data_IF_007716469625
#
_entry.id   IF_007716469625
#
_cell.length_a   1.000
_cell.length_b   1.000
_cell.length_c   1.000
_cell.angle_alpha   90.00
_cell.angle_beta   90.00
_cell.angle_gamma   90.00
#
_symmetry.space_group_name_H-M   'P 1'
#
loop_
_entity.id
_entity.type
_entity.pdbx_description
1 polymer ?
#
# COMPACT_ATOMS: atom_id res chain seq x y z
N UNK A 1 10.09 -29.96 -31.62
CA UNK A 1 9.20 -29.21 -31.18
C UNK A 1 9.49 -27.55 -31.43
N UNK A 2 9.28 -26.78 -32.38
CA UNK A 2 9.61 -25.44 -32.61
C UNK A 2 7.87 -24.95 -31.72
N UNK A 3 8.11 -23.82 -30.97
CA UNK A 3 6.73 -23.61 -30.44
C UNK A 3 6.58 -22.55 -31.29
N UNK A 4 5.21 -22.39 -31.38
CA UNK A 4 4.80 -21.26 -32.15
C UNK A 4 4.99 -19.72 -32.09
N UNK A 5 5.43 -18.95 -33.00
CA UNK A 5 6.01 -17.71 -32.80
C UNK A 5 4.89 -16.69 -32.02
N UNK A 6 3.07 -17.55 -31.86
CA UNK A 6 2.30 -16.65 -31.18
C UNK A 6 2.57 -16.55 -29.42
N UNK A 7 3.31 -17.79 -29.59
CA UNK A 7 3.67 -17.44 -27.55
C UNK A 7 5.10 -16.93 -27.33
N UNK A 8 5.49 -16.56 -28.26
CA UNK A 8 6.78 -15.60 -28.09
C UNK A 8 6.35 -13.98 -27.38
N UNK A 9 5.01 -13.88 -27.41
CA UNK A 9 4.77 -12.34 -27.13
C UNK A 9 4.96 -12.71 -25.35
N UNK A 10 6.45 -12.06 -24.94
CA UNK A 10 6.31 -12.32 -23.15
C UNK A 10 4.96 -11.02 -23.47
N UNK A 11 3.95 -11.74 -21.90
CA UNK A 11 2.63 -11.32 -21.55
C UNK A 11 3.46 -9.13 -21.40
N UNK A 12 3.00 -8.61 -22.77
CA UNK A 12 3.33 -7.19 -22.61
C UNK A 12 2.91 -6.49 -21.34
N UNK A 13 3.33 -6.24 -20.22
CA UNK A 13 3.22 -5.27 -18.86
C UNK A 13 2.80 -4.40 -19.46
N UNK A 14 1.58 -3.94 -18.55
CA UNK A 14 1.23 -2.28 -18.89
C UNK A 14 2.47 -0.90 -18.42
N UNK A 15 2.58 -0.70 -19.65
CA UNK A 15 3.70 0.72 -19.62
C UNK A 15 3.45 1.12 -18.01
N UNK A 16 4.67 0.96 -17.50
CA UNK A 16 4.55 2.05 -16.30
C UNK A 16 4.51 3.56 -16.94
N UNK A 17 3.29 4.58 -16.55
CA UNK A 17 2.90 5.83 -16.84
C UNK A 17 3.94 6.94 -16.42
N UNK A 18 4.90 7.10 -17.32
CA UNK A 18 5.44 8.15 -17.25
C UNK A 18 5.53 9.31 -15.96
N UNK A 19 4.21 9.40 -16.48
CA UNK A 19 3.80 10.56 -15.62
C UNK A 19 4.18 10.01 -13.52
N UNK A 20 3.28 8.92 -13.26
CA UNK A 20 3.21 8.42 -12.09
C UNK A 20 4.70 7.53 -11.50
N UNK A 21 5.70 7.53 -12.61
CA UNK A 21 7.03 7.22 -12.29
C UNK A 21 8.00 8.45 -11.96
N UNK A 22 7.42 9.51 -12.87
CA UNK A 22 8.14 11.21 -12.48
C UNK A 22 7.89 11.42 -10.89
N UNK A 23 6.33 11.22 -10.97
CA UNK A 23 5.43 11.62 -9.27
C UNK A 23 6.43 10.67 -7.97
N UNK A 24 6.26 9.43 -8.60
CA UNK A 24 7.21 8.63 -7.23
C UNK A 24 8.76 8.67 -7.00
N UNK A 25 9.17 9.18 -8.10
CA UNK A 25 10.81 9.94 -8.03
C UNK A 25 10.73 11.30 -7.35
N UNK A 26 9.56 12.38 -7.58
CA UNK A 26 10.14 13.27 -6.99
C UNK A 26 9.32 13.34 -5.30
N UNK A 27 8.49 12.40 -5.26
CA UNK A 27 7.97 11.88 -4.02
C UNK A 27 9.40 11.61 -3.06
N UNK A 28 10.44 10.67 -3.56
CA UNK A 28 11.12 9.62 -2.89
C UNK A 28 12.60 11.13 -2.66
N UNK A 29 12.37 12.06 -3.86
CA UNK A 29 13.64 13.29 -3.20
C UNK A 29 12.95 14.50 -2.24
N UNK A 30 11.38 14.35 -2.28
CA UNK A 30 10.81 15.39 -1.09
C UNK A 30 11.08 14.77 0.19
N UNK A 31 10.72 13.16 0.05
CA UNK A 31 11.00 12.51 1.61
C UNK A 31 12.51 12.50 1.69
N UNK A 32 13.70 12.85 0.66
CA UNK A 32 15.09 12.75 1.77
C UNK A 32 15.59 14.21 2.60
N UNK A 33 14.28 15.21 2.29
CA UNK A 33 14.54 16.19 3.16
C UNK A 33 13.61 15.74 4.74
N UNK A 34 13.51 14.50 4.81
CA UNK A 34 12.41 14.96 6.51
C UNK A 34 12.87 13.54 6.72
N UNK A 35 14.32 13.06 7.52
CA UNK A 35 14.74 11.96 7.33
C UNK A 35 14.36 11.77 9.10
N UNK A 36 13.59 12.39 9.60
CA UNK A 36 13.19 12.38 10.89
C UNK A 36 11.85 11.45 10.60
N UNK A 37 10.92 12.19 9.45
CA UNK A 37 9.77 11.56 9.31
C UNK A 37 9.84 10.57 9.01
N UNK A 38 10.63 9.92 7.71
CA UNK A 38 10.89 8.72 7.53
C UNK A 38 11.56 7.61 8.43
N UNK A 39 12.07 7.97 9.13
CA UNK A 39 12.65 7.03 10.21
C UNK A 39 11.32 6.63 11.40
N UNK A 40 10.51 7.62 11.46
CA UNK A 40 8.97 7.28 12.18
C UNK A 40 8.60 5.99 11.62
N UNK A 41 8.13 6.64 10.24
CA UNK A 41 7.05 5.59 9.43
C UNK A 41 8.06 4.47 9.01
N UNK A 42 9.33 4.09 8.77
CA UNK A 42 9.89 3.06 8.75
C UNK A 42 9.40 1.61 9.53
N UNK A 43 8.38 0.73 8.98
CA UNK A 43 8.20 -0.28 9.70
C UNK A 43 8.57 -1.41 10.49
N UNK A 44 9.40 -1.82 11.10
CA UNK A 44 10.18 -2.71 11.40
C UNK A 44 9.52 -4.01 11.42
N UNK A 45 9.67 -4.51 10.46
CA UNK A 45 9.46 -5.64 10.02
C UNK A 45 10.18 -6.64 9.07
N UNK A 46 11.81 -6.00 9.92
CA UNK A 46 13.03 -6.82 9.28
C UNK A 46 13.95 -6.25 8.04
N UNK A 47 13.58 -4.98 7.82
CA UNK A 47 13.61 -4.45 6.33
C UNK A 47 13.25 -3.21 6.43
N UNK A 48 14.11 -2.02 6.25
CA UNK A 48 13.95 -0.47 6.27
C UNK A 48 13.28 -0.20 4.86
N UNK A 49 12.34 -0.60 4.75
CA UNK A 49 11.20 0.45 3.81
C UNK A 49 10.53 1.24 4.48
N UNK A 50 10.60 2.67 3.52
CA UNK A 50 9.59 3.50 3.89
C UNK A 50 8.15 3.21 3.74
N UNK A 51 7.12 3.47 3.99
CA UNK A 51 5.89 3.34 4.57
C UNK A 51 5.27 3.82 2.43
N UNK A 52 4.83 2.93 1.84
CA UNK A 52 3.73 3.35 0.66
C UNK A 52 3.08 4.73 1.04
N UNK A 53 2.55 4.79 2.33
CA UNK A 53 1.43 5.24 2.72
C UNK A 53 2.44 6.76 2.35
N UNK A 54 3.32 6.84 3.44
CA UNK A 54 4.45 7.96 3.26
C UNK A 54 4.45 8.65 1.76
N UNK A 55 4.75 7.91 1.03
CA UNK A 55 5.28 7.94 -0.44
C UNK A 55 4.16 8.47 -1.14
N UNK A 56 2.47 8.13 -0.88
CA UNK A 56 1.49 8.45 -1.22
C UNK A 56 1.09 9.67 -0.99
N UNK A 57 1.19 10.30 0.18
CA UNK A 57 1.42 11.52 1.17
C UNK A 57 2.35 12.78 0.06
N UNK A 58 3.34 12.10 0.25
CA UNK A 58 4.19 13.52 -0.55
C UNK A 58 4.02 13.30 -2.36
N UNK A 59 3.39 12.31 -2.69
CA UNK A 59 2.94 12.34 -4.05
C UNK A 59 1.48 13.41 -4.22
N UNK A 60 0.73 13.28 -3.30
CA UNK A 60 -0.62 14.04 -3.20
C UNK A 60 -0.29 15.61 -2.70
N UNK A 61 0.84 15.88 -2.36
CA UNK A 61 1.10 17.24 -2.02
C UNK A 61 1.70 17.82 -2.91
N UNK A 62 2.95 17.47 -3.90
CA UNK A 62 3.38 17.90 -5.29
C UNK A 62 2.50 18.23 -6.33
N UNK A 63 0.94 16.89 -6.45
CA UNK A 63 0.43 17.19 -7.52
C UNK A 63 -0.63 17.98 -7.11
N UNK A 64 -1.10 18.47 -5.68
CA UNK A 64 -2.00 19.63 -5.27
C UNK A 64 -1.39 20.78 -5.54
N UNK A 65 -0.06 21.60 -5.54
CA UNK A 65 0.89 22.30 -6.13
C UNK A 65 1.16 22.80 -7.92
N UNK A 66 1.48 21.43 -8.00
CA UNK A 66 1.33 21.15 -10.16
C UNK A 66 0.25 21.55 -10.48
N UNK A 67 -0.90 20.93 -10.04
CA UNK A 67 -2.07 21.77 -10.56
C UNK A 67 -2.96 23.28 -10.15
N UNK A 68 -2.38 23.94 -8.75
CA UNK A 68 -2.16 24.85 -9.07
C UNK A 68 -1.27 26.05 -9.94
N UNK A 69 -0.15 25.34 -10.45
CA UNK A 69 0.21 25.95 -11.94
C UNK A 69 1.95 26.28 -10.97
N UNK A 70 1.83 25.58 -9.71
CA UNK A 70 3.18 25.35 -9.45
C UNK A 70 4.50 23.98 -10.39
N UNK A 71 5.45 25.03 -10.68
CA UNK A 71 6.88 23.84 -11.51
C UNK A 71 6.97 22.55 -10.24
N UNK A 72 7.08 21.22 -10.90
CA UNK A 72 7.32 20.34 -10.49
C UNK A 72 8.43 20.16 -9.26
N UNK A 73 9.70 20.80 -10.13
CA UNK A 73 10.77 20.91 -8.94
C UNK A 73 10.67 22.54 -7.55
N UNK A 74 9.91 23.08 -7.71
CA UNK A 74 9.24 24.65 -6.70
C UNK A 74 8.56 23.42 -5.88
N UNK A 75 7.59 22.38 -6.22
CA UNK A 75 6.40 21.93 -5.58
C UNK A 75 7.22 20.66 -4.52
N UNK A 76 8.21 20.27 -5.05
CA UNK A 76 9.12 19.22 -4.45
C UNK A 76 10.14 19.97 -3.34
N UNK A 77 10.04 21.23 -3.17
CA UNK A 77 10.58 22.07 -2.02
C UNK A 77 9.85 22.82 -1.18
N UNK A 78 8.52 22.84 -1.59
CA UNK A 78 7.76 23.58 -0.55
C UNK A 78 6.83 22.07 0.08
N UNK A 79 7.37 20.86 0.15
CA UNK A 79 6.34 20.27 0.78
C UNK A 79 6.83 20.14 2.09
N UNK A 80 5.63 20.46 3.07
CA UNK A 80 6.19 20.51 4.35
C UNK A 80 6.13 19.32 5.12
N UNK A 81 6.62 19.36 6.41
CA UNK A 81 6.47 17.82 7.35
C UNK A 81 5.14 17.61 7.57
N UNK A 82 3.94 18.77 7.96
CA UNK A 82 2.90 18.52 8.46
C UNK A 82 1.97 18.29 7.51
N UNK A 83 2.09 18.32 6.12
CA UNK A 83 1.39 17.32 4.78
C UNK A 83 1.75 15.83 4.87
N UNK A 84 2.78 15.52 5.12
CA UNK A 84 3.25 14.44 5.04
C UNK A 84 3.15 13.64 6.55
N UNK A 85 2.91 14.12 7.62
CA UNK A 85 2.04 13.71 8.73
C UNK A 85 0.78 13.67 8.71
N UNK A 86 -0.06 14.84 8.14
CA UNK A 86 -1.79 14.86 8.10
C UNK A 86 -2.28 14.29 7.37
N UNK A 87 -1.75 13.10 6.07
CA UNK A 87 -2.31 11.82 5.53
C UNK A 87 -2.04 10.77 6.40
N UNK A 88 -2.18 10.90 7.93
CA UNK A 88 -2.04 9.62 8.81
C UNK A 88 -3.99 9.70 8.75
N UNK A 89 -3.55 8.23 8.21
CA UNK A 89 -5.24 7.35 7.35
C UNK A 89 -6.46 7.83 7.91
N UNK A 90 -7.50 8.53 6.80
CA UNK A 90 -8.72 8.40 7.05
C UNK A 90 -8.77 7.08 7.49
N UNK A 91 -8.80 6.58 8.86
CA UNK A 91 -8.55 5.29 10.02
C UNK A 91 -10.09 4.51 8.86
N UNK A 92 -9.57 3.53 8.39
CA UNK A 92 -10.82 2.57 7.92
C UNK A 92 -11.57 2.47 8.91
N UNK A 93 -12.66 2.57 9.08
CA UNK A 93 -13.89 2.63 10.25
C UNK A 93 -13.39 0.95 9.69
N UNK A 94 -13.09 0.09 10.69
CA UNK A 94 -12.93 -1.17 10.70
C UNK A 94 -14.74 -1.69 10.43
N UNK A 95 -14.92 -2.38 8.57
CA UNK A 95 -15.82 -2.49 8.38
C UNK A 95 -15.95 -4.27 9.27
N UNK A 96 -16.69 -3.78 10.24
CA UNK A 96 -17.39 -5.12 10.77
C UNK A 96 -18.75 -6.06 9.49
N UNK A 97 -18.03 -7.03 9.83
CA UNK A 97 -18.44 -7.27 8.70
C UNK A 97 -20.25 -7.71 9.28
N UNK A 98 -21.44 -7.30 8.90
CA UNK A 98 -22.81 -7.79 9.38
C UNK A 98 -22.82 -9.44 10.07
N UNK A 99 -22.87 -9.39 11.27
CA UNK A 99 -23.24 -10.69 11.76
C UNK A 99 -23.75 -11.60 10.93
N UNK A 100 -23.19 -12.58 10.36
CA UNK A 100 -23.41 -13.54 9.70
C UNK A 100 -24.85 -14.68 10.81
N UNK A 101 -25.57 -14.10 10.20
CA UNK A 101 -27.05 -14.78 10.62
C UNK A 101 -26.78 -15.98 10.85
N UNK A 102 -26.72 -16.55 12.03
CA UNK A 102 -26.85 -18.06 12.26
C UNK A 102 -28.15 -18.82 11.11
N UNK A 103 -27.76 -19.46 10.00
CA UNK A 103 -28.20 -20.36 9.28
C UNK A 103 -27.66 -21.39 10.33
N UNK A 104 -28.48 -21.56 11.20
CA UNK A 104 -28.83 -23.31 12.13
C UNK A 104 -28.81 -24.13 11.43
N UNK A 105 -28.32 -24.61 10.38
CA UNK A 105 -28.93 -26.03 9.49
C UNK A 105 -28.30 -27.07 10.84
N UNK A 106 -29.23 -27.88 11.21
CA UNK A 106 -29.57 -28.87 11.56
C UNK A 106 -28.60 -30.36 10.90
N UNK A 107 -28.13 -31.10 11.53
CA UNK A 107 -28.04 -32.44 11.01
C UNK A 107 -26.71 -33.48 11.23
N UNK A 108 -26.73 -34.07 11.82
CA UNK A 108 -25.70 -34.95 11.93
C UNK A 108 -25.16 -35.39 13.55
N UNK A 109 -26.21 -35.93 14.45
CA UNK A 109 -25.58 -37.32 15.29
C UNK A 109 -24.80 -38.47 14.76
N UNK A 110 -24.04 -38.17 15.35
CA UNK A 110 -22.68 -39.54 14.96
C UNK A 110 -21.31 -39.59 16.13
N UNK A 111 -22.14 -40.38 17.26
CA UNK A 111 -21.02 -41.31 17.95
C UNK A 111 -19.60 -40.97 18.72
N UNK A 112 -19.45 -41.39 19.82
CA UNK A 112 -18.55 -41.47 20.90
C UNK A 112 -17.03 -42.42 20.81
N UNK A 113 -16.07 -41.69 20.78
CA UNK A 113 -14.97 -42.57 21.85
C UNK A 113 -14.08 -41.42 22.04
N UNK A 114 -13.54 -41.57 23.46
CA UNK A 114 -12.04 -41.34 23.59
C UNK A 114 -11.55 -42.54 24.28
N UNK A 115 -10.23 -42.87 23.41
CA UNK A 115 -9.26 -43.06 23.84
C UNK A 115 -8.23 -42.11 23.87
N UNK A 116 -7.39 -41.93 24.30
CA UNK A 116 -6.16 -42.79 25.39
C UNK A 116 -5.39 -41.90 26.08
N UNK A 117 -5.64 -42.02 27.48
CA UNK A 117 -4.08 -43.07 27.96
C UNK A 117 -3.12 -41.95 28.50
N UNK A 118 -2.95 -41.67 29.62
CA UNK A 118 -1.39 -41.89 30.23
C UNK A 118 -1.87 -40.28 31.63
N UNK A 119 -1.25 -40.70 32.57
CA UNK A 119 -0.33 -41.27 33.56
C UNK A 119 -0.34 -42.56 34.68
#
# INVERSE_FOLDING_TARGET
MKLPDELKHPSGGEHVDELAHNVLSLAHEALDRFPEVKRRNMFLAGGAAVSSALVIAAGVAIMKRVRAGQRPEDAVQDVTEEELEGLRLVEREHYRPPAAEDETTEGGEGSTKPATGTD
#
